data_IF_183317108788
#
_entry.id   IF_183317108788
#
_cell.length_a   1.000
_cell.length_b   1.000
_cell.length_c   1.000
_cell.angle_alpha   90.00
_cell.angle_beta   90.00
_cell.angle_gamma   90.00
#
_symmetry.space_group_name_H-M   'P 1'
#
loop_
_entity.id
_entity.type
_entity.pdbx_description
1 polymer ?
#
# COMPACT_ATOMS: atom_id res chain seq x y z
N UNK A 1 -1.90 11.87 -7.92
CA UNK A 1 -0.99 11.22 -6.92
C UNK A 1 0.58 11.55 -7.47
N UNK A 2 1.54 10.75 -7.05
CA UNK A 2 3.16 11.27 -7.35
C UNK A 2 3.17 11.03 -8.96
N UNK A 3 3.53 12.09 -10.00
CA UNK A 3 4.01 12.22 -11.35
C UNK A 3 5.51 12.20 -11.32
N UNK A 4 6.35 11.54 -11.20
CA UNK A 4 7.53 11.75 -11.51
C UNK A 4 7.99 10.84 -13.07
N UNK A 5 8.30 11.73 -13.92
CA UNK A 5 9.01 10.88 -15.06
C UNK A 5 10.49 10.83 -14.93
N UNK A 6 11.19 10.11 -15.10
CA UNK A 6 11.74 9.56 -16.44
C UNK A 6 12.76 7.97 -16.44
N UNK A 7 12.47 7.38 -17.16
CA UNK A 7 13.23 6.51 -17.57
C UNK A 7 14.84 6.66 -17.33
N UNK A 8 15.27 5.45 -16.74
CA UNK A 8 16.71 5.27 -17.31
C UNK A 8 16.74 3.09 -17.28
N UNK A 9 16.95 2.80 -18.22
CA UNK A 9 17.40 1.73 -18.69
C UNK A 9 18.44 1.33 -18.46
N UNK A 10 19.00 0.51 -18.02
CA UNK A 10 20.30 -0.13 -17.89
C UNK A 10 19.91 -1.29 -17.32
N UNK A 11 20.07 -2.19 -18.04
CA UNK A 11 20.13 -3.87 -17.42
C UNK A 11 21.92 -4.22 -16.75
N UNK A 12 21.95 -5.23 -16.23
CA UNK A 12 23.24 -6.11 -16.17
C UNK A 12 22.65 -7.28 -15.37
N UNK A 13 23.05 -8.42 -16.21
CA UNK A 13 22.70 -9.59 -16.63
C UNK A 13 23.81 -10.19 -14.81
N UNK A 14 23.87 -10.26 -14.01
CA UNK A 14 24.80 -11.06 -12.93
C UNK A 14 25.20 -12.30 -13.25
N UNK A 15 25.88 -13.24 -14.34
CA UNK A 15 26.30 -14.33 -14.40
C UNK A 15 26.19 -15.45 -13.47
N UNK A 16 25.50 -16.53 -13.23
CA UNK A 16 26.03 -17.39 -12.73
C UNK A 16 27.50 -17.82 -12.44
N UNK A 17 28.11 -17.88 -11.26
CA UNK A 17 28.89 -18.58 -10.65
C UNK A 17 28.52 -20.29 -10.38
N UNK A 18 28.92 -21.21 -11.42
CA UNK A 18 29.23 -22.57 -10.88
C UNK A 18 30.29 -23.09 -10.07
N UNK A 19 30.05 -23.48 -8.95
CA UNK A 19 30.93 -24.21 -7.81
C UNK A 19 31.14 -25.17 -7.47
N UNK A 20 31.14 -26.27 -7.86
CA UNK A 20 31.18 -27.98 -7.34
C UNK A 20 31.34 -28.17 -6.31
N UNK A 21 31.28 -29.48 -5.87
CA UNK A 21 31.26 -30.18 -4.50
C UNK A 21 30.37 -30.89 -4.01
N UNK A 22 30.28 -32.35 -4.76
CA UNK A 22 29.45 -33.15 -5.17
C UNK A 22 30.16 -33.97 -3.30
N UNK A 23 29.67 -34.01 -2.38
CA UNK A 23 29.65 -35.03 -1.12
C UNK A 23 28.47 -36.12 -0.99
N UNK A 24 28.82 -37.06 -1.02
CA UNK A 24 27.85 -38.09 -1.19
C UNK A 24 28.00 -38.48 -0.17
N UNK A 25 26.94 -38.59 0.91
CA UNK A 25 26.36 -38.75 2.60
C UNK A 25 25.83 -39.80 2.67
N UNK A 26 26.07 -41.02 2.25
CA UNK A 26 25.10 -42.76 2.54
C UNK A 26 24.99 -42.61 3.93
N UNK A 27 23.59 -42.09 4.31
CA UNK A 27 23.42 -42.26 5.99
C UNK A 27 21.34 -42.77 5.75
N UNK A 28 21.22 -43.67 5.62
CA UNK A 28 19.88 -43.72 6.29
C UNK A 28 18.76 -43.48 6.71
N UNK A 29 17.82 -43.68 5.18
CA UNK A 29 16.58 -42.88 5.38
C UNK A 29 16.06 -43.44 6.97
N UNK A 30 15.22 -41.97 7.56
CA UNK A 30 13.96 -42.38 8.32
C UNK A 30 12.62 -41.15 7.15
N UNK A 31 11.75 -42.16 6.82
CA UNK A 31 10.94 -41.52 6.51
C UNK A 31 9.81 -40.60 6.91
N UNK A 32 9.94 -39.47 7.56
CA UNK A 32 9.07 -38.84 8.44
C UNK A 32 7.95 -38.62 7.42
N UNK A 33 7.08 -39.45 7.38
CA UNK A 33 5.45 -39.14 6.78
C UNK A 33 4.99 -37.72 8.19
N UNK A 34 5.65 -37.21 7.69
CA UNK A 34 5.16 -35.08 8.04
C UNK A 34 4.00 -35.07 7.56
N UNK A 35 2.94 -34.80 8.27
CA UNK A 35 1.07 -34.83 8.01
C UNK A 35 1.25 -33.23 7.11
N UNK A 36 0.64 -33.18 6.33
CA UNK A 36 0.16 -31.64 5.22
C UNK A 36 -1.35 -31.73 5.99
N UNK A 37 -0.97 -30.51 7.19
CA UNK A 37 -2.49 -29.92 7.72
C UNK A 37 -2.10 -28.95 7.04
N UNK A 38 -2.93 -28.52 6.28
CA UNK A 38 -3.52 -26.83 5.72
C UNK A 38 -3.55 -26.57 7.48
N UNK A 39 -2.71 -25.55 7.71
CA UNK A 39 -3.50 -24.62 8.20
C UNK A 39 -3.79 -23.22 7.89
N UNK A 40 -5.05 -23.30 7.97
CA UNK A 40 -6.20 -22.05 7.60
C UNK A 40 -5.83 -20.77 8.42
N UNK A 41 -5.17 -20.49 8.20
CA UNK A 41 -4.40 -18.74 8.80
C UNK A 41 -6.13 -18.53 9.15
N UNK A 42 -6.55 -18.33 10.49
CA UNK A 42 -7.73 -17.58 10.84
C UNK A 42 -7.66 -16.22 10.03
N UNK A 43 -8.20 -15.12 9.65
CA UNK A 43 -8.41 -13.89 9.36
C UNK A 43 -8.21 -13.40 10.39
N UNK A 44 -6.90 -12.14 10.56
CA UNK A 44 -6.87 -11.41 11.94
C UNK A 44 -8.18 -10.40 12.08
N UNK A 45 -8.60 -10.38 13.02
CA UNK A 45 -9.72 -9.42 13.52
C UNK A 45 -9.31 -8.93 15.21
N UNK A 46 -8.94 -7.72 14.97
CA UNK A 46 -8.70 -7.05 16.05
C UNK A 46 -10.36 -7.20 17.16
N UNK A 47 -9.72 -7.15 18.81
CA UNK A 47 -10.50 -7.10 20.04
C UNK A 47 -11.67 -5.86 19.40
N UNK A 48 -13.32 -5.92 19.21
CA UNK A 48 -14.60 -5.37 19.55
C UNK A 48 -14.07 -4.11 19.91
N UNK A 49 -13.58 -4.23 21.44
CA UNK A 49 -13.88 -3.13 22.56
C UNK A 49 -12.21 -2.68 23.22
N UNK A 50 -11.22 -2.80 21.49
CA UNK A 50 -9.92 -1.51 21.84
C UNK A 50 -10.09 -0.36 21.54
N UNK A 51 -9.42 0.33 22.39
CA UNK A 51 -9.38 1.87 21.92
C UNK A 51 -8.70 2.09 20.44
N UNK A 52 -9.22 2.38 19.59
CA UNK A 52 -8.60 3.26 18.32
C UNK A 52 -7.54 3.88 18.46
N UNK A 53 -6.19 3.33 17.48
CA UNK A 53 -5.15 3.97 17.74
C UNK A 53 -5.99 5.71 16.95
N UNK A 54 -5.50 6.97 17.82
CA UNK A 54 -5.54 7.88 16.22
C UNK A 54 -5.52 8.22 14.89
N UNK A 55 -4.07 6.90 14.14
CA UNK A 55 -4.41 7.25 12.84
C UNK A 55 -4.98 5.97 12.23
N UNK A 56 -5.81 5.63 12.94
CA UNK A 56 -7.17 4.63 12.50
C UNK A 56 -8.10 5.61 12.29
N UNK A 57 -8.98 5.30 10.92
CA UNK A 57 -10.38 6.05 9.80
C UNK A 57 -10.35 6.04 8.48
N UNK A 58 -11.32 6.67 8.04
CA UNK A 58 -11.21 7.11 7.03
C UNK A 58 -10.76 8.47 6.55
N UNK A 59 -9.67 8.72 5.77
CA UNK A 59 -9.23 9.72 5.42
C UNK A 59 -9.19 10.42 3.98
N UNK A 60 -9.49 11.93 3.63
CA UNK A 60 -9.61 12.05 2.54
C UNK A 60 -8.24 12.64 1.90
N UNK A 61 -7.68 12.46 1.20
CA UNK A 61 -6.46 12.74 -0.20
C UNK A 61 -6.97 14.97 -0.57
N UNK A 62 -6.32 15.23 -0.84
CA UNK A 62 -6.45 16.31 -1.68
C UNK A 62 -7.14 16.24 -2.65
N UNK A 63 -6.78 15.04 -3.53
CA UNK A 63 -7.66 14.67 -4.39
C UNK A 63 -8.71 14.05 -4.44
N UNK A 64 -9.57 14.07 -2.97
CA UNK A 64 -10.79 13.80 -2.84
C UNK A 64 -10.77 12.42 -2.54
N UNK A 65 -10.11 11.40 -3.37
CA UNK A 65 -9.78 9.80 -2.97
C UNK A 65 -9.75 9.53 -1.23
N UNK A 66 -10.78 8.77 -0.95
CA UNK A 66 -10.51 8.44 0.29
C UNK A 66 -9.65 6.67 0.83
N UNK A 67 -9.07 6.90 1.95
CA UNK A 67 -7.90 5.78 2.51
C UNK A 67 -8.74 5.32 3.91
N UNK A 68 -8.57 4.29 4.14
CA UNK A 68 -9.66 3.81 5.35
C UNK A 68 -7.92 3.07 5.95
N UNK A 69 -7.64 3.66 7.22
CA UNK A 69 -6.16 3.19 8.06
C UNK A 69 -6.75 2.19 9.03
N UNK A 70 -6.76 1.35 8.82
CA UNK A 70 -7.11 -0.08 10.40
C UNK A 70 -6.07 -0.61 11.05
N UNK A 71 -5.58 -1.21 11.76
CA UNK A 71 -4.66 -2.04 12.24
C UNK A 71 -4.83 -3.35 11.67
N UNK A 72 -3.63 -3.76 11.33
CA UNK A 72 -3.61 -5.20 10.40
C UNK A 72 -2.69 -6.22 11.06
N UNK A 73 -1.70 -7.14 11.00
CA UNK A 73 -0.85 -7.99 10.57
C UNK A 73 0.45 -7.61 11.19
N UNK A 74 0.68 -6.41 9.90
CA UNK A 74 1.94 -5.69 9.79
C UNK A 74 1.67 -4.52 10.78
N UNK A 75 1.08 -3.75 10.93
CA UNK A 75 1.03 -2.36 12.14
C UNK A 75 -0.30 -2.39 12.13
N UNK A 76 -0.11 -1.22 11.10
CA UNK A 76 -1.50 0.01 10.67
C UNK A 76 -1.21 -0.38 8.82
N UNK A 77 -2.55 -0.58 7.98
CA UNK A 77 -2.63 -0.66 6.59
C UNK A 77 -3.49 0.18 6.58
N UNK A 78 -3.23 0.77 5.19
CA UNK A 78 -3.96 2.14 4.74
C UNK A 78 -4.68 1.48 3.09
N UNK A 79 -5.87 1.03 3.03
CA UNK A 79 -6.64 0.59 1.94
C UNK A 79 -7.02 1.51 1.63
N UNK A 80 -7.60 1.71 -0.14
CA UNK A 80 -8.40 2.82 -0.80
C UNK A 80 -9.78 2.38 -0.84
N UNK A 81 -10.69 3.26 -0.03
CA UNK A 81 -12.13 2.72 -0.06
C UNK A 81 -12.87 4.15 -1.05
N UNK A 82 -12.38 4.80 -1.36
CA UNK A 82 -13.08 5.35 -2.38
C UNK A 82 -11.60 6.20 -3.29
N UNK A 83 -12.07 5.91 -5.08
CA UNK A 83 -11.65 5.88 -6.21
C UNK A 83 -11.75 7.76 -6.37
N UNK A 84 -11.26 8.50 -6.38
CA UNK A 84 -11.46 9.78 -7.25
C UNK A 84 -10.39 10.20 -8.43
N UNK A 85 -10.70 10.52 -9.78
CA UNK A 85 -9.73 10.84 -10.78
C UNK A 85 -9.71 12.14 -10.61
N UNK A 86 -8.19 12.63 -10.93
CA UNK A 86 -8.40 14.42 -10.70
C UNK A 86 -8.50 14.77 -12.35
N UNK A 87 -8.98 15.57 -11.84
CA UNK A 87 -9.18 16.62 -13.64
C UNK A 87 -7.94 16.70 -14.39
N UNK A 88 -6.84 17.18 -13.05
CA UNK A 88 -5.69 17.89 -14.02
C UNK A 88 -5.25 16.87 -14.78
N UNK A 89 -4.55 17.46 -15.82
CA UNK A 89 -4.05 16.72 -17.26
C UNK A 89 -5.02 15.77 -18.05
N UNK A 90 -6.04 15.85 -17.98
CA UNK A 90 -7.37 15.22 -18.24
C UNK A 90 -8.31 16.23 -19.44
N UNK A 91 -8.20 16.06 -21.18
CA UNK A 91 -9.08 16.74 -21.48
C UNK A 91 -10.72 16.42 -21.30
N UNK A 92 -11.88 17.82 -20.95
CA UNK A 92 -13.13 17.20 -20.90
C UNK A 92 -13.37 15.38 -21.42
N UNK A 93 -13.44 15.17 -22.69
CA UNK A 93 -13.80 14.00 -23.22
C UNK A 93 -13.12 13.18 -22.48
N UNK A 94 -11.94 12.94 -21.62
CA UNK A 94 -10.88 11.84 -21.19
C UNK A 94 -11.57 12.16 -19.65
N UNK A 95 -12.18 13.21 -19.36
CA UNK A 95 -12.52 13.14 -17.82
C UNK A 95 -13.74 12.61 -17.83
N UNK A 96 -14.86 12.82 -18.91
CA UNK A 96 -16.26 12.13 -18.63
C UNK A 96 -16.06 10.64 -19.33
N UNK A 97 -15.27 9.91 -19.83
CA UNK A 97 -15.19 8.68 -19.85
C UNK A 97 -15.28 8.02 -18.96
N UNK A 98 -13.63 8.68 -17.69
CA UNK A 98 -13.53 8.62 -16.48
C UNK A 98 -14.63 8.27 -15.58
N UNK A 99 -15.12 9.09 -15.64
CA UNK A 99 -16.73 9.56 -14.53
C UNK A 99 -17.85 8.34 -15.03
N UNK A 100 -17.62 7.43 -16.32
CA UNK A 100 -18.71 6.79 -16.62
C UNK A 100 -18.32 5.45 -16.23
N UNK A 101 -16.89 5.39 -15.68
CA UNK A 101 -16.27 4.40 -15.55
C UNK A 101 -16.32 3.56 -14.09
N UNK A 102 -17.50 2.22 -14.21
CA UNK A 102 -17.40 2.06 -12.78
C UNK A 102 -16.25 1.55 -12.06
N UNK A 103 -16.17 2.44 -10.48
CA UNK A 103 -15.35 2.01 -9.93
C UNK A 103 -14.23 0.74 -9.76
N UNK A 104 -15.24 -0.61 -9.86
CA UNK A 104 -14.47 -2.03 -10.11
C UNK A 104 -13.74 -1.88 -11.45
N UNK A 105 -13.96 -1.01 -12.70
CA UNK A 105 -12.98 -1.13 -13.50
C UNK A 105 -11.38 -0.57 -13.68
N UNK A 106 -11.31 -0.19 -12.12
CA UNK A 106 -9.86 0.59 -12.38
C UNK A 106 -9.07 -0.67 -11.26
N UNK A 107 -7.96 -1.17 -12.15
CA UNK A 107 -7.41 -1.90 -11.90
C UNK A 107 -5.77 -2.07 -11.47
N UNK A 108 -5.04 -2.26 -10.85
CA UNK A 108 -3.36 -2.08 -10.60
C UNK A 108 -2.33 -2.28 -12.21
N UNK A 109 -2.88 -2.11 -13.23
CA UNK A 109 -2.58 -2.19 -14.86
C UNK A 109 -1.24 -2.00 -14.51
N UNK A 110 -0.27 -1.03 -13.94
CA UNK A 110 0.63 -0.42 -13.90
C UNK A 110 1.66 -1.52 -12.36
N UNK A 111 1.18 -2.46 -12.21
CA UNK A 111 2.34 -3.50 -11.24
C UNK A 111 3.21 -3.97 -11.82
N UNK A 112 4.60 -3.91 -11.79
CA UNK A 112 5.43 -4.52 -12.00
C UNK A 112 5.49 -5.83 -12.39
N UNK A 113 4.68 -6.88 -11.23
CA UNK A 113 4.04 -8.10 -11.34
C UNK A 113 3.29 -7.89 -12.38
N UNK A 114 3.43 -8.79 -13.37
CA UNK A 114 2.22 -9.06 -14.30
C UNK A 114 0.80 -9.78 -13.86
N UNK A 115 1.26 -10.17 -12.80
CA UNK A 115 -0.13 -11.66 -12.23
C UNK A 115 -0.83 -10.35 -11.28
N UNK A 116 -0.46 -9.40 -10.23
CA UNK A 116 -1.54 -8.58 -9.38
C UNK A 116 -1.82 -7.28 -10.72
N UNK A 117 -1.21 -7.37 -12.15
CA UNK A 117 -2.26 -6.08 -12.75
C UNK A 117 -3.65 -6.20 -13.10
N UNK A 118 -4.54 -7.39 -12.54
CA UNK A 118 -5.79 -7.58 -12.33
C UNK A 118 -6.42 -7.12 -11.41
N UNK A 119 -5.68 -7.04 -10.01
CA UNK A 119 -6.59 -6.90 -9.05
C UNK A 119 -7.20 -5.40 -8.74
N UNK A 120 -7.97 -5.28 -8.23
CA UNK A 120 -9.06 -4.31 -8.30
C UNK A 120 -8.34 -2.95 -7.45
N UNK A 121 -8.20 -1.83 -7.60
CA UNK A 121 -7.59 -0.41 -6.85
C UNK A 121 -8.62 -0.37 -5.83
N UNK A 122 -9.54 -0.61 -6.03
CA UNK A 122 -10.61 -0.63 -4.80
C UNK A 122 -10.29 -1.92 -3.96
N UNK A 123 -10.47 -1.08 -2.76
CA UNK A 123 -9.90 -2.41 -1.57
C UNK A 123 -8.22 -2.34 -1.14
N UNK A 124 -7.57 -1.81 -2.71
CA UNK A 124 -5.88 -1.89 -2.45
C UNK A 124 -5.50 -1.66 -1.38
N UNK A 125 -4.72 -2.18 -0.59
CA UNK A 125 -3.75 -1.74 0.27
C UNK A 125 -2.54 -0.81 -0.19
N UNK A 126 -2.56 0.33 0.11
CA UNK A 126 -0.87 1.37 -0.27
C UNK A 126 -0.90 1.68 0.84
N UNK A 127 -0.71 1.25 1.80
CA UNK A 127 0.20 2.21 2.84
C UNK A 127 0.31 0.70 4.22
N UNK A 128 1.35 0.43 4.24
CA UNK A 128 1.54 -0.39 5.72
C UNK A 128 2.77 0.23 6.78
N UNK A 129 2.23 0.81 7.84
CA UNK A 129 2.43 1.82 9.11
C UNK A 129 2.97 1.06 10.12
N UNK A 130 3.88 1.87 11.35
CA UNK A 130 4.50 0.90 12.22
C UNK A 130 4.45 2.32 13.00
N UNK A 131 3.87 2.69 14.36
CA UNK A 131 4.75 3.54 15.16
C UNK A 131 5.90 4.21 15.41
N UNK A 132 6.38 4.81 14.94
CA UNK A 132 7.79 5.49 15.19
C UNK A 132 8.38 5.31 16.52
N UNK A 133 9.69 5.95 16.65
CA UNK A 133 10.45 6.51 17.93
C UNK A 133 9.55 7.88 17.89
N UNK A 134 9.23 8.69 17.18
CA UNK A 134 8.75 10.14 17.44
C UNK A 134 7.46 10.39 17.91
N UNK A 135 6.99 10.77 18.63
CA UNK A 135 5.29 11.20 19.39
C UNK A 135 4.35 11.18 17.60
N UNK A 136 3.53 10.86 17.43
CA UNK A 136 2.68 11.32 16.73
C UNK A 136 3.03 10.94 15.05
N UNK A 137 4.06 10.19 15.12
CA UNK A 137 4.50 9.77 13.57
C UNK A 137 4.85 8.09 13.14
N UNK A 138 4.33 8.08 12.36
CA UNK A 138 4.44 6.45 11.93
C UNK A 138 5.05 6.28 10.62
N UNK A 139 6.27 5.46 10.62
CA UNK A 139 7.01 5.05 9.50
C UNK A 139 6.58 4.00 9.17
N UNK A 140 6.91 4.05 7.53
CA UNK A 140 6.64 2.74 7.15
C UNK A 140 6.58 2.65 5.15
N UNK A 141 5.83 1.90 4.76
CA UNK A 141 5.87 1.99 3.16
C UNK A 141 4.89 2.34 2.30
N UNK A 142 4.23 3.09 1.48
CA UNK A 142 3.35 3.57 0.17
C UNK A 142 4.07 3.03 -1.06
N UNK A 143 2.73 2.00 -1.37
CA UNK A 143 2.65 1.58 -2.93
C UNK A 143 1.32 2.71 -3.64
N UNK A 144 2.30 2.89 -4.86
CA UNK A 144 1.70 3.80 -5.66
C UNK A 144 0.98 3.21 -7.17
N UNK A 145 -0.10 2.67 -7.11
CA UNK A 145 -0.63 2.37 -8.06
C UNK A 145 -0.56 3.39 -9.60
N UNK A 146 -0.01 4.12 -9.67
CA UNK A 146 0.19 5.58 -10.16
C UNK A 146 1.04 4.93 -11.05
N UNK A 147 2.21 4.65 -10.49
CA UNK A 147 3.82 3.96 -11.24
C UNK A 147 3.91 2.73 -10.85
N UNK A 148 3.44 2.07 -9.82
CA UNK A 148 3.56 0.66 -9.63
C UNK A 148 4.83 0.45 -8.78
N UNK A 149 5.46 1.28 -7.82
CA UNK A 149 6.67 1.63 -7.36
C UNK A 149 6.11 2.05 -5.51
N UNK A 150 6.74 1.19 -4.61
CA UNK A 150 6.59 1.49 -3.38
C UNK A 150 7.79 2.24 -2.81
N UNK A 151 7.57 3.58 -1.74
CA UNK A 151 8.47 4.06 -1.29
C UNK A 151 8.19 4.15 -0.29
N UNK A 152 9.34 3.87 0.86
CA UNK A 152 9.47 4.51 1.77
C UNK A 152 8.67 5.93 2.63
N UNK A 153 8.14 5.63 3.22
CA UNK A 153 7.39 7.16 3.60
C UNK A 153 6.94 7.33 5.46
N UNK A 154 6.20 8.07 5.89
CA UNK A 154 5.76 8.78 7.51
C UNK A 154 4.86 9.01 7.27
N UNK A 155 3.84 9.18 8.09
CA UNK A 155 2.53 9.62 8.55
C UNK A 155 2.78 10.74 9.51
N UNK A 156 2.41 11.41 9.40
CA UNK A 156 3.02 12.69 11.08
C UNK A 156 1.10 13.29 11.35
N UNK A 157 0.26 12.91 12.43
CA UNK A 157 -0.16 13.12 13.38
C UNK A 157 -0.30 15.00 13.59
N UNK A 158 -0.67 16.13 12.60
CA UNK A 158 -0.81 16.79 12.87
C UNK A 158 -2.37 17.20 13.53
N UNK A 159 -3.22 16.88 13.93
CA UNK A 159 -4.05 16.96 14.80
C UNK A 159 -5.19 15.83 14.69
N UNK A 160 -5.74 16.13 15.53
CA UNK A 160 -7.16 14.65 15.45
C UNK A 160 -7.29 13.93 14.45
N UNK A 161 -8.17 15.25 13.24
CA UNK A 161 -9.00 15.26 12.07
C UNK A 161 -7.96 15.80 10.63
N UNK A 162 -6.14 15.85 11.20
CA UNK A 162 -5.42 16.14 10.23
C UNK A 162 -3.76 15.39 10.36
N UNK A 163 -3.81 14.32 8.94
CA UNK A 163 -2.20 13.99 8.85
C UNK A 163 -1.54 14.75 7.86
N UNK A 164 -0.64 14.54 7.71
CA UNK A 164 0.58 14.68 6.85
C UNK A 164 1.80 13.35 6.21
N UNK A 165 1.28 12.87 5.47
CA UNK A 165 1.50 11.88 4.37
C UNK A 165 2.46 12.23 3.74
N UNK A 166 3.81 11.85 4.33
CA UNK A 166 5.32 12.26 3.42
C UNK A 166 5.93 10.97 2.36
N UNK A 167 5.61 10.65 1.78
CA UNK A 167 6.72 9.97 0.40
C UNK A 167 7.76 10.26 0.26
N UNK A 168 9.15 9.37 0.32
CA UNK A 168 10.20 9.83 -0.14
C UNK A 168 11.46 8.92 -1.39
N UNK A 169 12.33 9.45 -1.61
CA UNK A 169 13.09 8.93 -2.63
C UNK A 169 14.46 9.36 -2.27
N UNK A 170 15.53 8.54 -3.00
CA UNK A 170 16.43 8.48 -2.97
C UNK A 170 17.12 8.29 -1.70
N UNK A 171 17.02 7.32 -0.54
CA UNK A 171 17.49 6.89 0.52
C UNK A 171 16.67 7.99 1.56
N UNK A 172 15.41 8.32 1.68
CA UNK A 172 14.47 8.99 2.43
C UNK A 172 15.38 10.65 2.38
N UNK A 173 15.83 11.32 1.21
CA UNK A 173 16.27 12.28 1.18
C UNK A 173 15.67 13.29 0.81
N UNK A 174 14.74 12.80 -0.01
CA UNK A 174 13.84 14.10 -1.45
C UNK A 174 12.55 13.39 -0.71
N UNK A 175 11.88 13.84 0.63
CA UNK A 175 10.34 13.66 0.46
C UNK A 175 9.58 14.84 0.41
N UNK A 176 8.56 14.11 -0.14
CA UNK A 176 7.00 15.34 -0.78
C UNK A 176 5.81 14.70 0.17
N UNK A 177 5.17 16.07 1.10
CA UNK A 177 3.96 15.44 1.56
C UNK A 177 2.76 15.69 0.71
N UNK A 178 1.62 15.31 1.49
CA UNK A 178 0.59 15.78 1.09
C UNK A 178 -0.67 15.56 2.30
N UNK A 179 -1.22 16.95 2.86
CA UNK A 179 -2.20 16.64 4.33
C UNK A 179 -3.19 15.67 3.65
N UNK A 180 -3.80 15.26 4.65
CA UNK A 180 -5.34 14.49 4.28
C UNK A 180 -6.02 14.62 5.76
N UNK A 181 -7.05 14.95 5.48
CA UNK A 181 -8.64 15.24 6.27
C UNK A 181 -9.25 14.31 6.60
N UNK A 182 -9.74 13.71 8.11
CA UNK A 182 -10.38 12.64 8.46
C UNK A 182 -11.56 12.96 7.98
N UNK A 183 -12.37 11.72 7.68
CA UNK A 183 -13.66 11.81 6.66
C UNK A 183 -14.53 11.85 7.92
N UNK A 184 -15.17 13.08 8.39
CA UNK A 184 -16.27 13.04 9.39
C UNK A 184 -17.71 12.33 8.36
N UNK A 185 -17.95 11.20 8.96
CA UNK A 185 -19.42 10.57 8.54
C UNK A 185 -20.60 11.84 8.50
N UNK A 186 -21.36 12.36 7.79
CA UNK A 186 -22.25 13.17 8.02
C UNK A 186 -23.60 12.23 8.64
N UNK A 187 -23.96 12.27 9.99
CA UNK A 187 -24.92 11.97 10.52
C UNK A 187 -26.22 12.29 9.73
N UNK A 188 -26.50 11.87 8.73
CA UNK A 188 -28.28 11.67 7.55
C UNK A 188 -29.40 11.98 9.21
N UNK A 189 -29.71 13.20 9.84
CA UNK A 189 -30.67 12.71 10.53
C UNK A 189 -30.65 14.08 11.68
N UNK A 190 -29.84 15.24 10.61
CA UNK A 190 -29.65 16.21 11.95
C UNK A 190 -30.23 17.61 11.10
#
# INVERSE_FOLDING_TARGET
MWRGESRLVLGRRVERMANGGLRLWVGTGVMLAGMAGAWAQEPFVPAPNRVLDPIEGNWQTLELSEITIALCLDGFCGTLSKIVVPREGLTEEEYAAALAMPPESYTDIRNPDPTLRGRPMLGLQILTLLPSAKPNVYDGEIYNPEDGNTYSGYVEMLGPDLIRLNGCVLYNIICQGQDWVRVIPVVEGQ
#
